data_IF_053009646514
#
_entry.id   IF_053009646514
#
_cell.length_a   1.000
_cell.length_b   1.000
_cell.length_c   1.000
_cell.angle_alpha   90.00
_cell.angle_beta   90.00
_cell.angle_gamma   90.00
#
_symmetry.space_group_name_H-M   'P 1'
#
loop_
_entity.id
_entity.type
_entity.pdbx_description
1 polymer ?
#
# COMPACT_ATOMS: atom_id res chain seq x y z
N UNK A 1 12.76 -8.33 15.86
CA UNK A 1 12.70 -9.22 14.47
C UNK A 1 12.48 -8.53 13.65
N UNK A 2 13.30 -8.52 12.27
CA UNK A 2 13.91 -7.02 10.97
C UNK A 2 12.20 -7.60 9.98
N UNK A 3 11.95 -6.59 9.58
CA UNK A 3 11.03 -6.68 9.08
C UNK A 3 10.96 -7.19 7.83
N UNK A 4 11.99 -7.85 7.20
CA UNK A 4 12.24 -9.00 6.22
C UNK A 4 11.55 -10.40 6.40
N UNK A 5 11.97 -10.26 7.95
CA UNK A 5 11.36 -11.91 8.09
C UNK A 5 9.70 -11.76 8.04
N UNK A 6 8.81 -10.97 8.48
CA UNK A 6 7.71 -10.36 8.20
C UNK A 6 7.19 -10.10 7.22
N UNK A 7 7.85 -9.16 6.21
CA UNK A 7 7.16 -8.73 5.13
C UNK A 7 6.52 -10.16 3.89
N UNK A 8 6.10 -9.52 3.22
CA UNK A 8 5.73 -10.08 1.65
C UNK A 8 7.08 -9.87 0.75
N UNK A 9 7.72 -10.80 -0.03
CA UNK A 9 8.93 -10.42 -1.00
C UNK A 9 8.70 -10.54 -2.29
N UNK A 10 7.16 -10.92 -2.70
CA UNK A 10 6.49 -10.65 -3.91
C UNK A 10 5.78 -9.52 -4.49
N UNK A 11 6.55 -8.26 -5.17
CA UNK A 11 6.08 -7.29 -5.04
C UNK A 11 5.84 -7.48 -6.53
N UNK A 12 4.02 -7.69 -6.78
CA UNK A 12 3.47 -7.46 -8.19
C UNK A 12 2.90 -6.06 -7.91
N UNK A 13 3.73 -5.50 -8.96
CA UNK A 13 2.44 -3.91 -9.32
C UNK A 13 1.83 -4.10 -10.67
N UNK A 14 1.33 -2.46 -10.66
CA UNK A 14 0.88 -2.08 -11.90
C UNK A 14 1.48 -0.63 -12.10
N UNK A 15 1.67 -0.30 -13.18
CA UNK A 15 1.72 0.96 -14.19
C UNK A 15 1.23 1.93 -14.08
N UNK A 16 1.57 3.25 -13.88
CA UNK A 16 0.59 4.18 -13.97
C UNK A 16 -0.32 4.32 -15.16
N UNK A 17 0.04 3.88 -16.04
CA UNK A 17 -0.64 3.79 -17.47
C UNK A 17 -1.42 2.84 -18.14
N UNK A 18 -1.63 1.53 -16.58
CA UNK A 18 -2.43 0.66 -16.67
C UNK A 18 -4.39 1.53 -16.44
N UNK A 19 -5.48 -0.02 -16.93
CA UNK A 19 -6.64 0.84 -16.92
C UNK A 19 -6.47 0.81 -15.49
N UNK A 20 -7.72 1.52 -15.08
CA UNK A 20 -8.49 0.58 -14.23
C UNK A 20 -8.83 -0.48 -13.68
N UNK A 21 -9.27 -0.61 -15.37
CA UNK A 21 -10.40 -2.49 -15.40
C UNK A 21 -9.12 -3.63 -14.74
N UNK A 22 -8.38 -3.07 -15.86
CA UNK A 22 -7.49 -4.16 -16.15
C UNK A 22 -6.31 -4.64 -14.40
N UNK A 23 -6.63 -3.18 -13.46
CA UNK A 23 -5.80 -3.35 -12.36
C UNK A 23 -6.96 -3.83 -11.46
N UNK A 24 -7.92 -3.74 -11.69
CA UNK A 24 -9.27 -4.23 -10.81
C UNK A 24 -9.37 -5.91 -11.03
N UNK A 25 -9.07 -6.47 -12.36
CA UNK A 25 -8.96 -7.84 -12.88
C UNK A 25 -7.60 -8.64 -12.30
N UNK A 26 -6.48 -8.05 -11.93
CA UNK A 26 -5.43 -8.13 -11.39
C UNK A 26 -5.78 -8.54 -9.77
N UNK A 27 -6.08 -7.84 -9.04
CA UNK A 27 -6.76 -7.72 -8.12
C UNK A 27 -7.85 -8.87 -7.84
N UNK A 28 -8.97 -9.14 -8.53
CA UNK A 28 -9.73 -10.71 -8.50
C UNK A 28 -8.48 -11.61 -8.85
N UNK A 29 -7.24 -12.01 -9.73
CA UNK A 29 -7.30 -12.73 -9.96
C UNK A 29 -6.12 -13.22 -9.01
N UNK A 30 -5.60 -12.49 -7.90
CA UNK A 30 -4.52 -12.63 -7.37
C UNK A 30 -5.52 -12.36 -5.41
N UNK A 31 -7.19 -12.11 -5.71
CA UNK A 31 -6.79 -12.10 -4.51
C UNK A 31 -6.55 -10.68 -3.77
N UNK A 32 -6.29 -9.92 -3.67
CA UNK A 32 -5.48 -8.62 -3.08
C UNK A 32 -6.36 -7.30 -3.70
N UNK A 33 -6.19 -6.64 -2.14
CA UNK A 33 -7.20 -5.54 -2.77
C UNK A 33 -5.92 -4.53 -3.02
N UNK A 34 -4.88 -4.19 -2.70
CA UNK A 34 -3.59 -3.17 -3.22
C UNK A 34 -2.56 -3.67 -3.94
N UNK A 35 -2.18 -2.78 -4.60
CA UNK A 35 -1.03 -2.99 -5.65
C UNK A 35 0.25 -2.00 -5.30
N UNK A 36 1.55 -2.32 -5.50
CA UNK A 36 2.20 -1.16 -5.87
C UNK A 36 2.06 -0.34 -7.22
N UNK A 37 2.40 0.41 -7.10
CA UNK A 37 2.24 1.34 -8.62
C UNK A 37 3.62 1.97 -9.12
N UNK A 38 4.16 1.49 -10.26
CA UNK A 38 5.54 1.61 -10.93
C UNK A 38 5.12 3.04 -11.92
N UNK A 39 6.45 3.24 -11.75
CA UNK A 39 6.47 4.54 -13.30
C UNK A 39 6.99 3.74 -14.68
N UNK A 40 6.69 3.64 -16.11
CA UNK A 40 6.41 3.06 -16.85
C UNK A 40 8.08 3.80 -17.33
N UNK A 41 8.78 4.49 -17.13
CA UNK A 41 9.84 5.15 -17.52
C UNK A 41 11.12 4.44 -16.76
N UNK A 42 11.11 4.31 -15.33
CA UNK A 42 11.83 3.94 -15.07
C UNK A 42 11.53 2.48 -13.41
N UNK A 43 10.93 2.36 -14.05
CA UNK A 43 9.90 1.55 -13.20
C UNK A 43 10.25 1.20 -11.34
N UNK A 44 10.21 2.55 -10.95
CA UNK A 44 10.31 3.23 -9.37
C UNK A 44 9.05 3.11 -9.11
N UNK A 45 8.67 2.63 -7.61
CA UNK A 45 7.51 2.75 -6.89
C UNK A 45 6.85 3.80 -7.05
N UNK A 46 5.89 4.40 -7.65
CA UNK A 46 5.54 5.95 -7.24
C UNK A 46 3.95 6.19 -6.65
N UNK A 47 3.88 5.21 -6.17
CA UNK A 47 2.59 4.85 -5.74
C UNK A 47 1.33 3.87 -4.92
N UNK A 48 0.33 3.70 -4.51
CA UNK A 48 -0.23 2.54 -4.02
C UNK A 48 -1.26 2.39 -4.96
N UNK A 49 -2.02 1.67 -5.28
CA UNK A 49 -3.94 1.89 -5.85
C UNK A 49 -4.18 0.44 -5.00
N UNK A 50 -5.71 1.14 -4.48
CA UNK A 50 -6.19 -0.01 -3.72
C UNK A 50 -7.69 -0.11 -4.30
N UNK A 51 -8.36 -0.90 -4.19
CA UNK A 51 -9.43 -1.32 -4.08
C UNK A 51 -10.60 -0.11 -3.86
N UNK A 52 -10.57 0.40 -2.65
CA UNK A 52 -11.10 1.73 -2.61
C UNK A 52 -10.85 2.61 -3.28
N UNK A 53 -9.98 3.11 -3.48
CA UNK A 53 -9.26 4.08 -4.53
C UNK A 53 -10.20 3.92 -5.51
N UNK A 54 -10.36 2.59 -6.43
CA UNK A 54 -10.93 2.27 -7.91
C UNK A 54 -12.35 2.66 -7.33
N UNK A 55 -13.22 2.46 -5.92
CA UNK A 55 -14.39 2.36 -6.34
C UNK A 55 -14.94 4.13 -5.93
N UNK A 56 -14.00 4.54 -4.83
CA UNK A 56 -14.28 5.87 -4.35
C UNK A 56 -13.96 7.12 -5.50
N UNK A 57 -12.76 6.95 -5.90
CA UNK A 57 -12.20 8.05 -6.35
C UNK A 57 -12.47 7.75 -8.29
N UNK A 58 -12.67 6.74 -8.61
CA UNK A 58 -13.68 6.03 -10.21
C UNK A 58 -14.86 6.04 -10.47
N UNK A 59 -15.42 4.84 -9.93
CA UNK A 59 -16.70 4.54 -10.08
C UNK A 59 -17.55 5.28 -9.83
N UNK A 60 -17.38 5.77 -7.92
CA UNK A 60 -18.50 6.72 -7.66
C UNK A 60 -18.62 8.02 -8.65
N UNK A 61 -17.15 8.88 -8.59
CA UNK A 61 -17.43 9.78 -9.84
C UNK A 61 -18.16 9.34 -11.02
N UNK A 62 -18.30 8.30 -11.83
CA UNK A 62 -19.09 8.24 -12.77
C UNK A 62 -18.32 8.11 -13.86
N UNK A 63 -16.79 8.08 -14.04
CA UNK A 63 -15.48 7.54 -14.90
C UNK A 63 -15.92 6.34 -15.59
N UNK A 64 -15.15 6.07 -16.48
CA UNK A 64 -15.02 4.74 -17.07
C UNK A 64 -13.53 4.41 -16.98
N UNK A 65 -13.93 3.20 -16.23
CA UNK A 65 -12.75 2.59 -15.77
C UNK A 65 -11.86 1.77 -16.89
N UNK A 66 -12.38 1.66 -17.63
CA UNK A 66 -11.65 1.25 -19.24
C UNK A 66 -10.67 2.33 -20.01
N UNK A 67 -11.05 3.08 -19.62
CA UNK A 67 -10.06 4.38 -19.60
C UNK A 67 -9.17 5.26 -19.00
N UNK A 68 -9.56 5.17 -17.58
CA UNK A 68 -9.01 6.00 -16.61
C UNK A 68 -8.18 4.84 -16.17
N UNK A 69 -7.12 5.49 -15.96
CA UNK A 69 -5.56 5.14 -15.62
C UNK A 69 -5.55 5.35 -13.94
N UNK A 70 -4.58 4.17 -13.67
CA UNK A 70 -4.38 4.08 -12.31
C UNK A 70 -3.68 5.59 -11.84
N UNK A 71 -2.58 5.71 -12.31
CA UNK A 71 -2.09 7.39 -12.27
C UNK A 71 -3.19 8.40 -11.56
N UNK A 72 -4.27 7.92 -12.21
CA UNK A 72 -5.20 9.25 -11.89
C UNK A 72 -5.85 9.02 -10.64
N UNK A 73 -6.02 8.23 -9.99
CA UNK A 73 -6.51 7.69 -8.60
C UNK A 73 -5.61 7.25 -7.31
N UNK A 74 -4.57 7.06 -7.95
CA UNK A 74 -3.42 6.48 -6.90
C UNK A 74 -3.17 7.01 -5.64
N UNK A 75 -3.11 6.84 -4.71
CA UNK A 75 -2.42 7.40 -3.61
C UNK A 75 -0.65 7.55 -3.56
N UNK A 76 -0.70 9.15 -3.22
CA UNK A 76 0.59 9.31 -3.02
C UNK A 76 0.74 9.78 -1.67
N UNK A 77 1.80 10.89 -0.56
CA UNK A 77 3.05 9.77 -1.41
C UNK A 77 2.95 8.48 -0.62
N UNK A 78 4.22 7.50 -1.13
CA UNK A 78 4.41 6.60 0.10
C UNK A 78 5.17 6.56 0.71
N UNK A 79 4.77 5.56 2.02
CA UNK A 79 5.67 5.33 3.34
C UNK A 79 6.26 4.23 3.42
N UNK A 80 7.20 3.96 3.27
CA UNK A 80 8.29 3.02 3.31
C UNK A 80 9.09 2.61 4.53
N UNK A 81 9.86 1.74 4.81
CA UNK A 81 10.96 1.45 5.69
C UNK A 81 11.95 0.73 5.39
N UNK A 82 12.56 -0.19 6.08
CA UNK A 82 13.82 -0.58 5.40
C UNK A 82 14.06 -2.23 5.86
N UNK A 83 14.57 -3.24 5.11
CA UNK A 83 14.11 -4.37 5.31
C UNK A 83 14.68 -4.77 6.62
N UNK A 84 16.18 -3.94 6.73
CA UNK A 84 16.72 -4.32 8.22
C UNK A 84 16.33 -3.78 9.43
N UNK A 85 15.13 -3.02 9.19
CA UNK A 85 14.40 -2.16 10.27
C UNK A 85 13.90 -3.45 11.35
N UNK A 86 13.60 -3.03 13.01
CA UNK A 86 12.26 -3.86 13.71
C UNK A 86 11.24 -3.41 13.12
N UNK A 87 10.41 -4.46 13.23
CA UNK A 87 9.08 -4.48 13.23
C UNK A 87 8.30 -3.43 13.65
N UNK A 88 8.97 -3.07 14.68
CA UNK A 88 8.24 -1.91 15.81
C UNK A 88 8.38 -0.21 14.95
N UNK A 89 9.10 -0.31 13.63
CA UNK A 89 9.42 0.96 13.21
C UNK A 89 8.03 0.76 11.95
N UNK A 90 7.94 -0.23 11.40
CA UNK A 90 6.94 -0.47 10.49
C UNK A 90 5.49 0.18 11.46
N UNK A 91 5.57 -0.25 12.35
CA UNK A 91 4.35 -0.22 13.10
C UNK A 91 4.06 1.12 13.17
N UNK A 92 5.14 1.50 13.69
CA UNK A 92 5.00 3.24 14.05
C UNK A 92 5.02 3.89 12.43
N UNK A 93 5.49 3.78 11.16
CA UNK A 93 5.13 4.47 10.04
C UNK A 93 3.75 3.94 9.37
N UNK A 94 2.90 3.20 10.31
CA UNK A 94 1.44 2.54 10.08
C UNK A 94 1.02 3.70 10.84
N UNK A 95 1.15 3.91 12.01
CA UNK A 95 0.51 4.69 12.87
C UNK A 95 0.52 6.67 12.95
N UNK A 96 1.93 6.69 12.12
CA UNK A 96 2.07 8.54 11.70
C UNK A 96 1.44 8.74 10.68
N UNK A 97 1.33 7.86 9.33
CA UNK A 97 0.57 8.25 8.32
C UNK A 97 -0.54 7.31 8.00
N UNK A 98 -1.07 6.78 8.92
CA UNK A 98 -2.29 6.33 9.03
C UNK A 98 -2.63 5.48 7.71
N UNK A 99 -1.63 4.22 7.37
CA UNK A 99 -1.70 3.80 6.38
C UNK A 99 -1.81 2.06 7.33
N UNK A 100 -2.07 1.14 6.17
CA UNK A 100 -2.32 -0.17 6.71
C UNK A 100 -1.15 -1.47 5.73
N UNK A 101 -0.58 -0.47 5.13
CA UNK A 101 0.65 -0.92 4.30
C UNK A 101 1.86 -0.32 4.48
N UNK A 102 3.16 -0.34 4.00
CA UNK A 102 4.67 -0.09 4.23
C UNK A 102 5.39 -0.93 2.90
N UNK A 103 6.09 0.32 2.54
CA UNK A 103 6.91 -0.85 1.22
C UNK A 103 8.27 -1.06 2.21
N UNK A 104 8.66 -1.71 1.73
CA UNK A 104 9.88 -2.16 1.97
C UNK A 104 10.79 -2.33 0.95
N UNK A 105 12.13 -1.27 1.25
CA UNK A 105 13.37 -0.63 0.90
C UNK A 105 13.76 -1.94 1.25
N UNK A 106 15.64 -2.06 0.46
CA UNK A 106 16.57 -2.65 0.71
C UNK A 106 17.94 -1.25 0.87
N UNK A 107 19.26 -1.35 1.40
CA UNK A 107 20.01 -0.83 1.83
C UNK A 107 20.49 0.53 0.49
N UNK A 108 19.88 0.38 -0.67
CA UNK A 108 20.39 0.76 -1.93
C UNK A 108 18.83 1.37 -2.20
N UNK A 109 18.20 1.40 -1.30
CA UNK A 109 16.43 2.19 -1.87
C UNK A 109 15.54 1.53 -2.88
N UNK A 110 15.76 0.30 -2.87
CA UNK A 110 15.34 -0.53 -4.48
C UNK A 110 14.19 -1.22 -2.94
N UNK A 111 12.70 -0.88 -3.95
CA UNK A 111 11.85 -1.67 -3.43
C UNK A 111 12.17 -3.39 -3.15
N UNK A 112 11.71 -4.23 -1.86
CA UNK A 112 12.11 -5.56 -1.61
C UNK A 112 10.69 -6.14 -1.61
N UNK A 113 9.68 -5.43 -0.80
CA UNK A 113 8.94 -6.35 0.03
C UNK A 113 7.73 -5.15 0.44
N UNK A 114 6.55 -5.72 0.72
CA UNK A 114 5.86 -4.77 1.65
C UNK A 114 5.37 -5.39 2.83
N UNK A 115 4.63 -4.69 3.68
CA UNK A 115 4.49 -5.29 4.89
C UNK A 115 3.05 -4.42 5.77
N UNK A 116 1.95 -5.18 5.47
CA UNK A 116 0.75 -5.44 5.64
C UNK A 116 0.35 -5.31 7.50
N UNK A 117 -0.47 -4.18 7.53
CA UNK A 117 -1.33 -4.85 9.15
C UNK A 117 -1.35 -6.37 9.05
N UNK A 118 -1.47 -6.88 8.69
CA UNK A 118 -2.20 -8.41 8.59
C UNK A 118 -0.64 -9.35 8.65
N UNK A 119 0.42 -8.51 8.23
CA UNK A 119 1.81 -9.17 8.62
C UNK A 119 2.39 -8.88 9.82
N UNK A 120 1.70 -8.13 10.43
CA UNK A 120 2.21 -7.55 11.92
C UNK A 120 1.41 -8.47 12.95
N UNK A 121 -0.05 -8.65 12.56
CA UNK A 121 -0.47 -9.16 13.21
C UNK A 121 -0.88 -10.95 13.25
N UNK A 122 0.07 -10.85 12.42
CA UNK A 122 0.64 -12.80 12.52
C UNK A 122 2.08 -12.83 12.82
N UNK A 123 2.69 -11.58 13.11
CA UNK A 123 4.24 -12.03 13.67
C UNK A 123 4.11 -11.57 15.13
N UNK A 124 5.32 -11.41 15.58
CA UNK A 124 5.69 -11.19 17.26
C UNK A 124 5.66 -10.20 17.99
N UNK A 125 5.08 -9.11 17.13
CA UNK A 125 4.25 -7.70 17.61
C UNK A 125 4.26 -8.02 18.85
N UNK A 126 4.32 -6.92 20.31
CA UNK A 126 3.50 -7.13 21.05
C UNK A 126 1.40 -6.84 20.84
N UNK A 127 0.97 -7.29 21.23
CA UNK A 127 -0.53 -7.27 21.32
C UNK A 127 -0.79 -5.90 21.98
N UNK A 128 -0.60 -5.10 22.90
CA UNK A 128 -0.63 -3.65 22.91
C UNK A 128 -0.38 -2.84 21.80
N UNK A 129 1.08 -3.17 20.75
CA UNK A 129 1.70 -2.40 20.01
C UNK A 129 0.16 -2.54 18.77
N UNK A 130 0.01 -3.58 18.78
CA UNK A 130 -0.70 -4.18 17.21
C UNK A 130 -2.18 -3.48 17.37
N UNK A 131 -2.75 -3.25 18.99
CA UNK A 131 -4.39 -2.79 19.45
C UNK A 131 -3.89 -0.99 19.01
N UNK A 132 -2.64 -0.22 19.24
CA UNK A 132 -2.36 0.88 18.83
C UNK A 132 -2.66 0.81 17.61
N UNK A 133 -2.14 0.43 16.95
CA UNK A 133 -1.65 0.29 15.23
C UNK A 133 -3.38 0.47 14.95
N UNK A 134 -3.82 -0.81 14.93
CA UNK A 134 -5.24 -0.91 14.64
C UNK A 134 -6.23 0.27 14.95
N UNK A 135 -5.92 1.03 16.06
CA UNK A 135 -6.67 2.00 16.42
C UNK A 135 -6.38 2.98 15.44
N UNK A 136 -4.97 3.45 15.36
CA UNK A 136 -4.73 4.62 14.54
C UNK A 136 -4.97 4.72 13.10
N UNK A 137 -4.70 3.55 12.43
CA UNK A 137 -5.43 3.08 11.31
C UNK A 137 -6.74 2.93 10.62
N UNK A 138 -7.26 2.79 11.83
CA UNK A 138 -8.89 2.50 11.27
C UNK A 138 -9.38 4.29 11.85
N UNK A 139 -9.01 4.94 12.37
CA UNK A 139 -9.26 6.34 12.78
C UNK A 139 -9.71 7.22 11.43
N UNK A 140 -10.59 7.69 10.61
CA UNK A 140 -10.68 8.12 9.82
C UNK A 140 -10.63 9.75 9.74
N UNK A 141 -9.56 9.66 8.75
CA UNK A 141 -8.76 10.84 8.11
C UNK A 141 -10.12 11.81 8.29
N UNK A 142 -9.37 13.26 8.41
CA UNK A 142 -10.30 14.49 8.42
C UNK A 142 -10.90 14.12 6.76
N UNK A 143 -12.09 14.77 6.92
CA UNK A 143 -12.98 14.51 5.41
C UNK A 143 -12.51 16.30 4.91
N UNK A 144 -11.76 15.52 3.40
CA UNK A 144 -11.09 16.82 2.60
C UNK A 144 -12.39 17.27 2.47
N UNK A 145 -11.89 18.93 2.37
CA UNK A 145 -12.97 19.92 2.10
C UNK A 145 -13.64 19.84 0.35
N UNK A 146 -14.64 19.97 0.14
CA UNK A 146 -15.29 19.68 -0.69
C UNK A 146 -15.03 20.58 -2.04
#
# INVERSE_FOLDING_TARGET
>A
MKVKEVMSAELRGVRTDTSLKDTAEHMRLLDIGSLPVVSPENNRVVGMITDRDIVVRSVARGADVSTQNVGDVMSSPLVCCHEDDEVEEASTAMKAKRVRRVLVLNDKNQPVGLVSLGDLAQGPIDQAELTSVVRNVSTPAPAEAP
#
